data_IF_056985722226
#
_entry.id   IF_056985722226
#
_cell.length_a   1.000
_cell.length_b   1.000
_cell.length_c   1.000
_cell.angle_alpha   90.00
_cell.angle_beta   90.00
_cell.angle_gamma   90.00
#
_symmetry.space_group_name_H-M   'P 1'
#
loop_
_entity.id
_entity.type
_entity.pdbx_description
1 polymer ?
#
# COMPACT_ATOMS: atom_id res chain seq x y z
N UNK A 1 -2.13 -1.87 -13.18
CA UNK A 1 -1.72 -2.83 -13.76
C UNK A 1 -0.12 -2.37 -13.14
N UNK A 2 0.56 -2.12 -14.19
CA UNK A 2 2.23 -1.96 -13.79
C UNK A 2 2.83 -2.12 -12.64
N UNK A 3 1.83 -0.78 -11.47
CA UNK A 3 2.31 -0.86 -10.11
C UNK A 3 1.89 -2.25 -9.01
N UNK A 4 0.81 -2.98 -9.60
CA UNK A 4 0.67 -4.19 -8.73
C UNK A 4 2.08 -5.36 -9.26
N UNK A 5 2.09 -5.18 -10.22
CA UNK A 5 2.82 -6.30 -11.02
C UNK A 5 4.36 -5.73 -10.48
N UNK A 6 4.83 -4.80 -10.25
CA UNK A 6 6.23 -4.19 -9.57
C UNK A 6 6.28 -4.62 -8.58
N UNK A 7 4.89 -4.35 -7.55
CA UNK A 7 5.14 -4.43 -6.14
C UNK A 7 5.38 -5.61 -5.79
N UNK A 8 4.42 -6.74 -6.26
CA UNK A 8 3.88 -8.15 -6.13
C UNK A 8 5.69 -9.19 -6.12
N UNK A 9 6.76 -8.70 -7.15
CA UNK A 9 8.01 -8.62 -6.72
C UNK A 9 8.87 -8.49 -5.65
N UNK A 10 8.64 -7.84 -4.97
CA UNK A 10 8.88 -7.87 -3.51
C UNK A 10 8.60 -8.81 -2.40
N UNK A 11 9.72 -9.73 -1.80
CA UNK A 11 9.37 -10.82 -1.42
C UNK A 11 8.97 -10.37 0.33
N UNK A 12 9.07 -8.96 0.67
CA UNK A 12 8.70 -8.48 1.66
C UNK A 12 7.12 -8.63 1.74
N UNK A 13 6.09 -8.37 0.42
CA UNK A 13 5.19 -8.11 0.39
C UNK A 13 4.42 -8.89 0.03
N UNK A 14 3.39 -9.70 1.29
CA UNK A 14 2.86 -11.13 1.11
C UNK A 14 1.48 -10.83 0.94
N UNK A 15 0.49 -9.76 0.85
CA UNK A 15 -0.45 -9.46 0.15
C UNK A 15 -0.42 -8.15 -1.04
N UNK A 16 -1.70 -8.00 -1.59
CA UNK A 16 -1.64 -6.53 -1.83
C UNK A 16 -3.08 -6.60 -2.06
N UNK A 17 -3.61 -5.01 -1.98
CA UNK A 17 -4.88 -4.68 -2.23
C UNK A 17 -5.00 -3.76 -3.02
N UNK A 18 -6.06 -3.72 -3.61
CA UNK A 18 -6.69 -1.78 -4.41
C UNK A 18 -7.10 -1.10 -3.66
N UNK A 19 -6.86 0.14 -2.81
CA UNK A 19 -8.16 0.83 -2.15
C UNK A 19 -8.27 1.94 -3.33
N UNK A 20 -9.88 1.75 -2.94
CA UNK A 20 -10.29 2.94 -4.01
C UNK A 20 -11.83 3.42 -3.76
N UNK A 21 -12.02 4.76 -3.96
CA UNK A 21 -12.75 5.09 -3.95
C UNK A 21 -14.44 4.07 -4.01
N UNK A 22 -15.80 4.92 -3.30
CA UNK A 22 -16.90 4.02 -3.61
C UNK A 22 -17.45 4.69 -4.94
N UNK A 23 -18.08 3.77 -6.04
CA UNK A 23 -19.15 4.56 -6.59
C UNK A 23 -18.34 3.59 -8.34
N UNK A 24 -19.52 3.46 -9.43
CA UNK A 24 -19.05 3.25 -10.33
C UNK A 24 -18.06 3.32 -11.37
N UNK A 25 -17.53 4.75 -11.09
CA UNK A 25 -16.66 4.93 -11.70
C UNK A 25 -15.45 4.28 -11.36
N UNK A 26 -15.38 3.47 -10.39
CA UNK A 26 -14.07 2.69 -10.31
C UNK A 26 -14.19 1.37 -10.64
N UNK A 27 -15.52 1.05 -11.21
CA UNK A 27 -15.54 -0.17 -11.95
C UNK A 27 -14.42 -1.17 -12.88
N UNK A 28 -13.56 -0.10 -13.62
CA UNK A 28 -12.16 -0.55 -14.19
C UNK A 28 -11.41 -1.15 -13.70
N UNK A 29 -11.04 -0.37 -12.11
CA UNK A 29 -10.12 -0.61 -11.01
C UNK A 29 -10.38 -1.60 -10.40
N UNK A 30 -11.56 -2.12 -10.34
CA UNK A 30 -12.32 -2.94 -9.80
C UNK A 30 -12.19 -4.47 -10.63
N UNK A 31 -12.53 -4.34 -11.91
CA UNK A 31 -12.35 -5.29 -12.71
C UNK A 31 -10.74 -5.82 -12.84
N UNK A 32 -10.19 -4.82 -13.07
CA UNK A 32 -8.41 -4.79 -12.92
C UNK A 32 -7.87 -6.05 -11.82
N UNK A 33 -8.43 -5.37 -10.81
CA UNK A 33 -8.01 -5.99 -9.13
C UNK A 33 -8.75 -7.48 -9.13
N UNK A 34 -9.50 -7.98 -9.68
CA UNK A 34 -10.08 -9.22 -9.95
C UNK A 34 -9.40 -9.96 -11.11
N UNK A 35 -8.69 -9.43 -12.06
CA UNK A 35 -8.03 -10.46 -12.98
C UNK A 35 -6.28 -10.64 -12.71
N UNK A 36 -6.23 -9.05 -11.81
CA UNK A 36 -5.04 -9.43 -10.70
C UNK A 36 -4.63 -10.88 -9.97
N UNK A 37 -6.21 -11.23 -9.19
CA UNK A 37 -6.19 -11.97 -7.90
C UNK A 37 -5.74 -11.05 -6.38
N UNK A 38 -6.29 -9.50 -6.90
CA UNK A 38 -5.77 -8.59 -5.85
C UNK A 38 -6.79 -8.29 -4.83
N UNK A 39 -6.70 -8.21 -3.69
CA UNK A 39 -8.13 -7.33 -3.02
C UNK A 39 -8.71 -6.41 -3.39
N UNK A 40 -9.64 -6.14 -2.92
CA UNK A 40 -10.53 -4.48 -3.32
C UNK A 40 -11.19 -4.30 -2.06
N UNK A 41 -10.76 -3.20 -1.49
CA UNK A 41 -11.25 -2.04 -0.59
C UNK A 41 -12.02 -0.74 -1.09
N UNK A 42 -12.96 -0.84 -1.04
CA UNK A 42 -13.68 0.45 -1.56
C UNK A 42 -14.23 1.06 -0.10
N UNK A 43 -14.00 2.16 -0.32
CA UNK A 43 -14.61 2.98 1.07
C UNK A 43 -14.99 4.60 0.53
N UNK A 44 -15.19 5.35 1.49
CA UNK A 44 -15.43 6.91 1.24
C UNK A 44 -13.88 7.86 0.62
N UNK A 45 -14.92 8.59 -0.51
CA UNK A 45 -13.36 9.37 -1.14
C UNK A 45 -12.31 9.90 -0.48
N UNK A 46 -12.67 11.05 0.06
CA UNK A 46 -12.28 11.55 1.03
C UNK A 46 -11.61 11.30 2.36
N UNK A 47 -11.93 10.10 2.64
CA UNK A 47 -11.29 9.13 4.30
C UNK A 47 -10.32 7.86 3.63
N UNK A 48 -9.45 8.71 3.13
CA UNK A 48 -8.10 7.87 2.58
C UNK A 48 -7.62 7.04 4.07
N UNK A 49 -7.50 7.29 5.27
CA UNK A 49 -7.20 6.67 6.28
C UNK A 49 -7.87 5.81 6.68
N UNK A 50 -9.06 5.52 6.53
CA UNK A 50 -10.29 4.36 6.77
C UNK A 50 -10.10 3.33 5.60
N UNK A 51 -9.69 3.76 4.74
CA UNK A 51 -9.67 2.98 3.40
C UNK A 51 -7.97 2.34 3.76
N UNK A 52 -7.12 3.25 4.62
CA UNK A 52 -5.63 2.17 4.87
C UNK A 52 -6.35 1.51 6.27
N UNK A 53 -7.06 1.86 7.07
CA UNK A 53 -7.35 0.88 8.30
C UNK A 53 -7.86 -0.87 7.52
N UNK A 54 -9.47 -0.62 7.30
CA UNK A 54 -10.01 -1.52 6.31
C UNK A 54 -9.25 -2.67 5.33
N UNK A 55 -8.59 -2.01 4.60
CA UNK A 55 -7.15 -2.93 3.91
C UNK A 55 -6.49 -3.15 4.47
N UNK A 56 -5.81 -3.02 5.92
CA UNK A 56 -5.08 -3.96 6.94
C UNK A 56 -5.70 -4.51 7.81
N UNK A 57 -7.57 -4.70 8.06
CA UNK A 57 -7.85 -5.42 8.64
C UNK A 57 -8.35 -6.64 7.62
N UNK A 58 -9.02 -6.25 6.58
CA UNK A 58 -9.44 -7.09 5.44
C UNK A 58 -8.34 -8.32 5.29
N UNK A 59 -6.97 -7.89 4.92
CA UNK A 59 -5.79 -8.10 5.08
C UNK A 59 -5.10 -8.87 5.93
N UNK A 60 -5.70 -8.81 6.88
CA UNK A 60 -5.13 -9.32 8.65
C UNK A 60 -3.24 -9.34 8.33
N UNK A 61 -3.21 -7.56 7.95
CA UNK A 61 -2.01 -7.11 7.70
C UNK A 61 -1.68 -6.50 8.84
N UNK A 62 -0.16 -6.70 9.96
CA UNK A 62 0.09 -5.64 10.96
C UNK A 62 0.96 -4.22 10.25
N UNK A 63 1.71 -4.45 9.35
CA UNK A 63 2.26 -3.52 8.67
C UNK A 63 1.67 -3.07 6.76
N UNK A 64 1.45 -1.84 6.61
CA UNK A 64 0.81 -1.54 5.41
C UNK A 64 2.14 -0.60 4.76
N UNK A 65 2.43 -1.50 3.88
CA UNK A 65 2.91 -0.52 2.70
C UNK A 65 2.22 0.44 1.86
N UNK A 66 1.81 1.88 1.78
CA UNK A 66 1.56 2.35 0.84
C UNK A 66 1.94 2.94 -0.02
N UNK A 67 1.60 2.63 -1.09
CA UNK A 67 1.98 2.69 -3.13
C UNK A 67 0.81 3.76 -3.29
N UNK A 68 1.02 5.10 -3.94
CA UNK A 68 -0.07 5.58 -4.78
C UNK A 68 -0.05 5.30 -6.08
N UNK A 69 -1.29 4.77 -6.62
CA UNK A 69 -1.93 4.46 -7.95
C UNK A 69 -1.26 5.48 -9.10
N UNK A 70 -0.32 6.39 -8.79
CA UNK A 70 0.19 7.52 -9.92
C UNK A 70 1.63 7.34 -9.68
N UNK A 71 1.94 6.43 -9.20
CA UNK A 71 3.72 6.53 -9.00
C UNK A 71 3.90 5.20 -9.82
N UNK A 72 4.08 5.00 -11.28
CA UNK A 72 4.70 3.95 -11.83
C UNK A 72 5.54 3.46 -11.92
N UNK A 73 7.04 4.16 -11.13
CA UNK A 73 8.34 3.85 -11.00
C UNK A 73 8.89 3.74 -10.01
N UNK A 74 8.02 3.58 -8.54
CA UNK A 74 8.23 3.02 -7.75
C UNK A 74 9.57 2.19 -7.47
N UNK A 75 10.30 2.48 -6.92
CA UNK A 75 11.90 1.55 -6.70
C UNK A 75 11.74 0.28 -5.87
N UNK A 76 11.85 -0.73 -6.12
CA UNK A 76 11.54 -1.74 -5.44
C UNK A 76 13.21 -2.14 -4.63
N UNK A 77 14.02 -1.53 -5.16
CA UNK A 77 15.35 -1.58 -4.50
C UNK A 77 15.47 -1.11 -2.90
N UNK A 78 14.65 0.29 -3.20
CA UNK A 78 14.46 0.82 -1.80
C UNK A 78 13.27 0.26 -1.21
N UNK A 79 12.28 0.24 -1.61
CA UNK A 79 10.57 -0.48 -1.13
C UNK A 79 11.58 -1.86 0.01
N UNK A 80 12.31 -2.92 -0.88
CA UNK A 80 13.03 -3.81 -0.10
C UNK A 80 14.03 -3.47 0.63
N UNK A 81 14.45 -2.42 0.98
CA UNK A 81 15.58 -2.42 2.02
C UNK A 81 14.35 -1.42 3.00
N UNK A 82 13.48 -0.76 2.54
CA UNK A 82 12.68 -0.11 3.52
C UNK A 82 11.88 -1.60 4.28
N UNK A 83 11.22 -2.26 3.43
CA UNK A 83 10.80 -3.32 4.51
C UNK A 83 11.58 -3.99 5.20
N UNK A 84 12.58 -4.23 5.25
CA UNK A 84 13.39 -5.04 5.55
C UNK A 84 14.43 -4.29 6.82
N UNK A 85 14.11 -3.14 6.45
CA UNK A 85 14.49 -2.24 7.56
C UNK A 85 13.74 -2.17 8.78
N UNK A 86 12.13 -1.77 8.16
CA UNK A 86 10.94 -1.51 9.53
C UNK A 86 10.84 -3.18 9.83
N UNK A 87 10.72 -4.68 9.35
CA UNK A 87 10.54 -5.50 10.16
C UNK A 87 11.79 -5.91 10.78
N UNK A 88 12.69 -5.61 10.67
CA UNK A 88 13.90 -5.58 11.83
C UNK A 88 13.60 -4.64 12.99
N UNK A 89 13.61 -3.38 12.79
CA UNK A 89 13.72 -2.56 13.89
C UNK A 89 12.04 -2.10 14.13
N UNK A 90 11.10 -2.80 14.08
CA UNK A 90 9.67 -3.12 14.25
C UNK A 90 9.60 -1.45 14.93
N UNK A 91 9.71 -0.37 13.82
CA UNK A 91 9.02 1.12 14.52
C UNK A 91 7.14 1.52 13.81
N UNK A 92 7.23 1.91 14.73
CA UNK A 92 5.40 2.71 14.23
C UNK A 92 5.63 3.26 12.74
N UNK A 93 6.38 3.96 12.28
CA UNK A 93 6.56 4.34 10.93
C UNK A 93 8.13 4.54 10.16
N UNK A 94 8.00 4.01 8.98
CA UNK A 94 8.88 4.32 8.59
C UNK A 94 9.08 4.81 7.08
N UNK A 95 10.13 5.84 6.37
CA UNK A 95 9.82 6.39 5.19
C UNK A 95 11.19 6.18 4.41
N UNK A 96 10.97 6.38 3.53
CA UNK A 96 12.62 6.31 2.38
C UNK A 96 13.06 8.05 3.04
N UNK A 97 14.84 7.67 2.99
CA UNK A 97 15.23 9.00 3.34
C UNK A 97 15.49 9.88 2.13
N UNK A 98 15.64 11.14 2.14
CA UNK A 98 15.39 12.07 1.22
C UNK A 98 17.20 12.04 0.94
N UNK A 99 17.43 12.57 -0.35
CA UNK A 99 16.75 12.66 -1.30
C UNK A 99 16.32 11.50 -2.30
N UNK A 100 15.26 10.77 -2.63
CA UNK A 100 14.28 9.79 -3.64
C UNK A 100 13.97 11.22 -4.59
N UNK A 101 13.97 10.35 -5.52
CA UNK A 101 12.85 11.25 -6.76
C UNK A 101 11.45 10.88 -6.40
N UNK A 102 10.93 12.15 -6.84
CA UNK A 102 9.87 12.03 -6.27
C UNK A 102 8.49 10.71 -7.41
N UNK A 103 8.18 10.21 -6.68
CA UNK A 103 7.18 8.79 -6.93
C UNK A 103 8.04 7.54 -6.87
N UNK A 104 8.94 7.53 -6.40
CA UNK A 104 9.95 6.61 -5.84
C UNK A 104 9.67 5.72 -4.81
N UNK A 105 9.32 6.71 -3.65
CA UNK A 105 9.58 6.23 -2.19
C UNK A 105 8.05 5.66 -2.42
N UNK A 106 8.21 5.06 -0.96
CA UNK A 106 7.20 3.88 0.04
C UNK A 106 7.15 4.74 1.14
N UNK A 107 5.84 4.18 1.89
CA UNK A 107 6.28 4.39 3.28
C UNK A 107 5.78 2.98 4.04
N UNK A 108 5.86 2.64 5.09
CA UNK A 108 5.28 1.38 5.84
C UNK A 108 4.98 1.80 7.18
N UNK A 109 3.95 1.70 7.59
CA UNK A 109 3.20 2.12 8.98
C UNK A 109 2.50 0.75 9.23
N UNK A 110 2.42 0.55 10.97
CA UNK A 110 1.92 -0.66 11.61
C UNK A 110 0.26 -0.04 11.38
N UNK A 111 -0.56 -1.06 11.58
CA UNK A 111 -1.70 -0.68 11.67
C UNK A 111 -2.33 -0.45 12.68
N UNK A 112 -1.68 -1.15 14.11
CA UNK A 112 -2.37 -0.38 15.38
C UNK A 112 -2.02 1.06 15.28
N UNK A 113 -0.96 1.77 14.94
CA UNK A 113 -0.78 3.04 14.91
C UNK A 113 -1.30 3.67 14.45
N UNK A 114 -1.72 3.39 13.21
CA UNK A 114 -2.10 4.38 12.27
C UNK A 114 -3.64 4.28 12.85
N UNK A 115 -4.43 3.08 13.78
CA UNK A 115 -5.66 3.26 14.08
C UNK A 115 -5.67 4.79 15.41
N UNK A 116 -4.45 4.85 15.68
CA UNK A 116 -4.51 5.80 16.94
C UNK A 116 -4.82 6.88 16.67
N UNK A 117 -4.85 7.27 15.22
CA UNK A 117 -4.72 9.07 14.85
C UNK A 117 -6.05 9.01 13.48
N UNK A 118 -7.09 7.80 13.77
CA UNK A 118 -8.04 8.04 12.72
C UNK A 118 -9.39 8.56 13.71
#
# INVERSE_FOLDING_TARGET
EHIIKRVQQVREITRVALAVPHGASEAPLVGLAKRLKVAVIAGPEEDVLARFIQAGETLQAAHLVRVCGDNPLIDLSLLRSLARHHLKTLPDYTVSADPVPLGTGSEIVRLDSLKTIA
#
